data_IF_400568054718
#
_entry.id   IF_400568054718
#
_cell.length_a   1.000
_cell.length_b   1.000
_cell.length_c   1.000
_cell.angle_alpha   90.00
_cell.angle_beta   90.00
_cell.angle_gamma   90.00
#
_symmetry.space_group_name_H-M   'P 1'
#
loop_
_entity.id
_entity.type
_entity.pdbx_description
1 polymer ?
#
# COMPACT_ATOMS: atom_id res chain seq x y z
N UNK A 1 9.80 6.38 12.37
CA UNK A 1 9.02 7.45 11.44
C UNK A 1 8.28 8.98 12.29
N UNK A 2 8.79 9.74 12.48
CA UNK A 2 8.22 10.83 12.59
C UNK A 2 7.68 11.95 11.66
N UNK A 3 6.86 12.69 12.09
CA UNK A 3 6.18 13.68 11.95
C UNK A 3 6.30 15.11 12.44
N UNK A 4 7.06 16.29 12.06
CA UNK A 4 6.75 17.41 12.76
C UNK A 4 6.12 18.57 11.96
N UNK A 5 5.25 19.27 13.32
CA UNK A 5 4.32 20.41 12.57
C UNK A 5 4.30 21.90 13.24
N UNK A 6 4.30 22.85 12.78
CA UNK A 6 4.42 24.16 13.01
C UNK A 6 3.49 25.19 12.16
N UNK A 7 3.48 26.51 13.19
CA UNK A 7 2.75 27.43 12.45
C UNK A 7 3.64 28.75 13.18
N UNK A 8 3.79 29.72 12.03
CA UNK A 8 4.78 31.25 12.45
C UNK A 8 3.67 32.11 12.39
N UNK A 9 4.34 33.58 12.79
CA UNK A 9 3.44 34.62 12.99
C UNK A 9 3.32 35.87 12.06
N UNK A 10 2.10 36.24 12.18
CA UNK A 10 1.49 37.11 10.66
C UNK A 10 1.95 38.99 10.43
N UNK A 11 2.12 39.36 9.19
CA UNK A 11 0.99 40.11 8.45
C UNK A 11 2.24 41.30 7.96
N UNK A 12 2.05 42.16 6.42
CA UNK A 12 1.20 42.19 5.86
C UNK A 12 1.32 41.84 4.13
N UNK A 13 1.01 41.21 3.40
CA UNK A 13 0.31 41.44 1.76
C UNK A 13 0.90 41.45 0.89
N UNK A 14 0.93 40.51 -0.52
CA UNK A 14 1.08 41.27 -1.50
C UNK A 14 0.94 40.27 -2.79
N UNK A 15 -0.51 41.00 -3.45
CA UNK A 15 -1.23 39.60 -4.49
C UNK A 15 -0.31 39.30 -5.98
N UNK A 16 -0.67 38.81 -6.87
CA UNK A 16 -0.36 38.56 -7.87
C UNK A 16 -0.29 36.66 -8.17
N UNK A 17 -1.10 35.62 -9.41
CA UNK A 17 -1.78 36.07 -10.49
C UNK A 17 -2.52 34.92 -11.13
N UNK A 18 -3.74 34.99 -11.79
CA UNK A 18 -4.16 33.90 -12.60
C UNK A 18 -3.30 33.34 -13.75
N UNK A 19 -3.35 32.16 -14.20
CA UNK A 19 -2.69 31.69 -15.57
C UNK A 19 -2.80 30.34 -15.58
N UNK A 20 -4.13 29.78 -16.44
CA UNK A 20 -4.77 29.07 -17.71
C UNK A 20 -5.11 27.59 -17.03
N UNK A 21 -6.61 27.43 -16.74
CA UNK A 21 -7.29 25.81 -17.33
C UNK A 21 -7.10 25.79 -18.20
N UNK A 22 -6.62 24.38 -18.68
CA UNK A 22 -6.97 23.22 -20.33
C UNK A 22 -6.27 22.24 -20.03
N UNK A 23 -6.76 20.95 -19.03
CA UNK A 23 -6.73 19.61 -19.49
C UNK A 23 -8.10 18.89 -18.27
N UNK A 24 -8.86 19.65 -17.71
CA UNK A 24 -9.59 19.59 -16.93
C UNK A 24 -11.15 18.90 -17.71
N UNK A 25 -11.06 18.45 -18.94
CA UNK A 25 -12.53 17.82 -19.78
C UNK A 25 -12.47 16.58 -20.42
N UNK A 26 -11.20 15.61 -19.81
CA UNK A 26 -11.39 14.31 -20.35
C UNK A 26 -12.24 13.56 -19.27
N UNK A 27 -14.11 14.09 -19.20
CA UNK A 27 -14.17 12.56 -18.39
C UNK A 27 -14.09 11.12 -19.54
N UNK A 28 -13.05 10.53 -18.15
CA UNK A 28 -12.96 9.38 -19.00
C UNK A 28 -14.20 8.54 -18.62
N UNK A 29 -14.44 7.30 -19.43
CA UNK A 29 -15.33 6.60 -19.50
C UNK A 29 -15.62 5.68 -18.12
N UNK A 30 -17.01 5.67 -17.69
CA UNK A 30 -17.54 4.72 -16.79
C UNK A 30 -16.68 3.53 -16.90
N UNK A 31 -15.85 3.23 -16.13
CA UNK A 31 -15.83 1.64 -15.83
C UNK A 31 -16.75 0.78 -15.25
N UNK A 32 -17.67 0.40 -15.92
CA UNK A 32 -18.72 -0.57 -15.80
C UNK A 32 -17.62 -1.51 -14.86
N UNK A 33 -18.03 -1.70 -13.37
CA UNK A 33 -17.60 -2.47 -12.69
C UNK A 33 -17.53 -3.80 -13.12
N UNK A 34 -16.74 -4.59 -13.15
CA UNK A 34 -16.48 -5.95 -13.52
C UNK A 34 -17.20 -6.56 -12.69
N UNK A 35 -18.22 -7.52 -13.01
CA UNK A 35 -18.91 -8.65 -11.49
C UNK A 35 -17.84 -8.67 -11.00
N UNK A 36 -17.98 -8.21 -9.72
CA UNK A 36 -17.18 -8.52 -8.42
C UNK A 36 -18.03 -10.24 -8.34
N UNK A 37 -17.98 -11.15 -8.45
CA UNK A 37 -18.19 -12.10 -8.16
C UNK A 37 -18.20 -12.05 -6.37
N UNK A 38 -18.88 -11.38 -5.75
CA UNK A 38 -19.07 -11.38 -4.08
C UNK A 38 -19.79 -13.04 -3.89
N UNK A 39 -18.43 -14.43 -3.84
CA UNK A 39 -18.55 -14.93 -2.73
C UNK A 39 -19.85 -14.76 -1.65
N UNK A 40 -20.80 -14.95 -2.18
CA UNK A 40 -21.69 -15.10 -1.17
C UNK A 40 -21.65 -16.74 -0.62
N UNK A 41 -20.33 -16.81 0.26
CA UNK A 41 -20.45 -17.81 1.19
C UNK A 41 -21.57 -18.43 1.97
N UNK A 42 -22.41 -19.00 1.05
CA UNK A 42 -23.60 -19.89 1.86
C UNK A 42 -22.79 -20.45 2.76
N UNK A 43 -23.09 -20.70 4.46
CA UNK A 43 -22.07 -21.10 5.54
C UNK A 43 -23.03 -22.92 4.59
N UNK A 44 -22.44 -23.82 4.14
CA UNK A 44 -22.55 -25.02 4.10
C UNK A 44 -21.71 -25.55 5.10
N UNK A 45 -22.62 -26.12 6.36
CA UNK A 45 -22.54 -27.16 7.26
C UNK A 45 -21.59 -28.14 6.13
N UNK A 46 -20.45 -28.52 6.30
CA UNK A 46 -19.60 -29.32 5.73
C UNK A 46 -19.35 -30.19 6.95
N UNK A 47 -19.71 -31.62 7.09
CA UNK A 47 -19.59 -32.88 7.52
C UNK A 47 -17.27 -33.27 7.45
N UNK A 48 -16.89 -32.15 7.34
CA UNK A 48 -15.50 -32.22 7.24
C UNK A 48 -14.64 -33.16 8.60
N UNK A 49 -13.89 -33.72 7.90
CA UNK A 49 -12.69 -34.18 9.45
C UNK A 49 -11.88 -33.26 9.89
N UNK A 50 -12.35 -33.55 11.29
CA UNK A 50 -12.27 -32.27 12.59
C UNK A 50 -10.60 -31.93 12.60
N UNK A 51 -10.11 -33.13 12.70
CA UNK A 51 -8.71 -33.31 12.99
C UNK A 51 -7.34 -33.92 12.42
N UNK A 52 -6.15 -33.48 12.07
CA UNK A 52 -5.18 -33.78 11.56
C UNK A 52 -4.62 -35.29 11.56
N UNK A 53 -4.90 -35.79 12.88
CA UNK A 53 -4.36 -37.14 13.26
C UNK A 53 -4.06 -37.93 12.59
N UNK A 54 -5.05 -38.37 11.41
CA UNK A 54 -4.40 -39.43 10.34
C UNK A 54 -3.76 -39.64 9.10
N UNK A 55 -2.89 -37.99 9.37
CA UNK A 55 -2.71 -37.89 7.88
C UNK A 55 -0.82 -37.99 8.66
N UNK A 56 -0.35 -39.14 7.88
CA UNK A 56 0.74 -38.84 7.78
C UNK A 56 1.46 -38.62 6.58
N UNK A 57 2.59 -37.78 6.74
CA UNK A 57 3.52 -37.28 5.66
C UNK A 57 4.99 -38.08 5.15
N UNK A 58 4.14 -38.89 4.03
CA UNK A 58 5.32 -39.59 3.54
C UNK A 58 5.41 -39.59 2.02
N UNK A 59 5.57 -38.30 1.68
CA UNK A 59 5.59 -37.75 0.66
C UNK A 59 5.53 -38.22 -1.01
N UNK A 60 4.27 -39.49 -0.82
CA UNK A 60 3.48 -40.08 -1.59
C UNK A 60 2.26 -39.57 -1.87
N UNK A 61 1.83 -38.41 -1.22
CA UNK A 61 0.59 -37.99 -1.08
C UNK A 61 -0.26 -37.08 -2.26
N UNK A 62 0.92 -36.95 -3.30
CA UNK A 62 0.15 -36.42 -4.84
C UNK A 62 0.80 -37.54 -5.93
N UNK A 63 0.11 -38.45 -6.73
CA UNK A 63 0.51 -39.33 -7.66
C UNK A 63 0.54 -38.09 -8.96
N UNK A 64 0.39 -37.14 -9.12
CA UNK A 64 0.54 -36.57 -10.42
C UNK A 64 1.91 -35.98 -10.19
N UNK A 65 2.96 -36.46 -11.75
CA UNK A 65 4.76 -35.97 -11.66
C UNK A 65 4.87 -34.08 -12.06
N UNK A 66 5.99 -33.29 -11.84
CA UNK A 66 6.59 -32.44 -12.38
C UNK A 66 5.96 -32.23 -14.31
N UNK A 67 6.59 -33.46 -14.39
CA UNK A 67 6.21 -33.59 -16.00
C UNK A 67 5.10 -33.54 -16.77
N UNK A 68 4.22 -34.37 -15.84
CA UNK A 68 2.66 -34.17 -16.47
C UNK A 68 2.36 -32.73 -16.11
N UNK A 69 2.48 -32.23 -15.40
CA UNK A 69 2.39 -30.71 -15.07
C UNK A 69 2.68 -29.67 -16.13
N UNK A 70 4.08 -30.05 -16.68
CA UNK A 70 4.52 -29.52 -17.93
C UNK A 70 3.59 -29.84 -19.11
N UNK A 71 3.40 -31.17 -19.24
CA UNK A 71 2.83 -31.46 -20.28
C UNK A 71 1.18 -30.95 -20.58
N UNK A 72 0.30 -30.91 -19.29
CA UNK A 72 -1.08 -30.15 -19.51
C UNK A 72 -0.49 -28.64 -19.79
N UNK A 73 0.70 -27.99 -19.45
CA UNK A 73 0.75 -26.50 -19.23
C UNK A 73 0.94 -26.71 -21.10
N UNK A 74 1.88 -27.31 -21.74
CA UNK A 74 2.03 -27.43 -23.07
C UNK A 74 1.06 -28.15 -24.18
N UNK A 75 0.14 -28.72 -23.87
CA UNK A 75 -1.59 -28.66 -24.03
C UNK A 75 -2.11 -27.36 -24.06
N UNK A 76 -2.20 -26.47 -23.53
CA UNK A 76 -2.16 -25.30 -23.42
C UNK A 76 -3.45 -25.07 -22.30
N UNK A 77 -3.56 -26.58 -21.10
CA UNK A 77 -4.85 -26.80 -20.12
C UNK A 77 -4.95 -25.60 -19.45
N UNK A 78 -6.10 -24.84 -18.61
CA UNK A 78 -6.23 -23.50 -18.36
C UNK A 78 -5.81 -24.11 -16.89
N UNK A 79 -5.31 -23.10 -15.78
CA UNK A 79 -4.82 -23.50 -14.88
C UNK A 79 -5.59 -23.60 -13.67
N UNK A 80 -7.24 -23.30 -13.87
CA UNK A 80 -8.34 -23.81 -13.04
C UNK A 80 -8.00 -25.83 -13.75
N UNK A 81 -8.22 -25.73 -14.13
CA UNK A 81 -8.46 -27.59 -14.73
C UNK A 81 -6.94 -28.02 -14.28
N UNK A 82 -5.82 -26.92 -14.17
CA UNK A 82 -4.57 -28.08 -13.71
C UNK A 82 -4.65 -28.19 -11.91
N UNK A 83 -5.88 -27.46 -11.22
CA UNK A 83 -5.94 -27.57 -9.98
C UNK A 83 -6.81 -28.49 -9.54
N UNK A 84 -7.95 -28.62 -10.70
CA UNK A 84 -9.19 -29.80 -10.59
C UNK A 84 -8.54 -30.74 -10.20
N UNK A 85 -7.52 -31.47 -11.65
CA UNK A 85 -6.73 -32.47 -12.00
C UNK A 85 -6.05 -32.63 -10.51
N UNK A 86 -5.15 -31.72 -10.15
CA UNK A 86 -4.21 -31.99 -8.86
C UNK A 86 -4.96 -32.14 -7.53
N UNK A 87 -6.37 -31.84 -7.10
CA UNK A 87 -7.26 -32.15 -5.96
C UNK A 87 -8.01 -33.87 -6.28
N UNK A 88 -8.06 -33.83 -7.97
CA UNK A 88 -8.73 -35.45 -7.73
C UNK A 88 -7.21 -36.33 -7.94
N UNK A 89 -6.00 -36.40 -8.18
CA UNK A 89 -4.69 -36.90 -7.84
C UNK A 89 -4.62 -36.99 -6.59
N UNK A 90 -5.06 -36.11 -5.64
CA UNK A 90 -4.44 -36.09 -4.31
C UNK A 90 -4.99 -37.27 -3.26
N UNK A 91 -4.34 -37.99 -2.65
CA UNK A 91 -5.33 -39.01 -1.85
C UNK A 91 -5.32 -38.70 0.07
N UNK A 92 -4.47 -37.36 -0.02
CA UNK A 92 -5.02 -37.21 0.92
C UNK A 92 -5.56 -35.61 1.38
N UNK A 93 -6.26 -35.22 0.33
CA UNK A 93 -7.15 -34.00 -0.08
C UNK A 93 -8.43 -34.13 0.69
N UNK A 94 -9.52 -35.32 0.86
CA UNK A 94 -10.44 -35.64 0.83
C UNK A 94 -10.36 -35.57 2.95
N UNK A 95 -9.04 -36.05 3.51
CA UNK A 95 -8.99 -36.08 4.55
C UNK A 95 -8.75 -34.83 5.51
N UNK A 96 -8.82 -33.88 4.66
CA UNK A 96 -8.04 -32.21 5.65
C UNK A 96 -9.39 -31.94 6.00
N UNK A 97 -9.64 -30.87 6.51
CA UNK A 97 -10.17 -30.22 7.13
C UNK A 97 -10.50 -28.91 6.45
N UNK A 98 -11.99 -28.98 6.13
CA UNK A 98 -12.23 -27.56 5.28
C UNK A 98 -11.47 -26.31 4.82
N UNK A 99 -11.24 -26.44 6.69
CA UNK A 99 -10.07 -24.96 5.87
C UNK A 99 -8.69 -24.97 5.33
N UNK A 100 -7.77 -26.31 5.44
CA UNK A 100 -6.67 -26.99 4.76
C UNK A 100 -7.16 -27.02 3.76
N UNK A 101 -8.39 -27.57 3.17
CA UNK A 101 -8.88 -28.06 1.22
C UNK A 101 -8.78 -26.36 1.18
N UNK A 102 -9.60 -25.80 1.60
CA UNK A 102 -9.62 -24.01 1.20
C UNK A 102 -8.14 -23.29 0.92
N UNK A 103 -7.27 -23.64 1.60
CA UNK A 103 -5.98 -22.90 2.16
C UNK A 103 -4.99 -23.71 0.59
N UNK A 104 -5.30 -24.73 0.64
CA UNK A 104 -4.12 -26.03 -0.41
C UNK A 104 -5.18 -25.33 -2.30
N UNK A 105 -6.32 -24.98 -1.98
CA UNK A 105 -7.05 -24.99 -3.57
C UNK A 105 -6.45 -23.31 -3.35
N UNK A 106 -6.49 -22.52 -2.67
CA UNK A 106 -5.87 -20.53 -2.43
C UNK A 106 -4.43 -20.69 -3.10
N UNK A 107 -3.61 -21.92 -2.88
CA UNK A 107 -2.11 -21.64 -2.91
C UNK A 107 -1.89 -22.60 -4.02
N UNK A 108 -2.70 -23.69 -4.77
CA UNK A 108 -2.76 -23.65 -6.00
C UNK A 108 -3.13 -22.85 -7.22
N UNK A 109 -4.03 -22.68 -6.83
CA UNK A 109 -4.85 -21.10 -8.07
C UNK A 109 -3.92 -20.22 -7.95
N UNK A 110 -3.36 -19.55 -6.76
CA UNK A 110 -2.13 -19.08 -6.91
C UNK A 110 -0.74 -19.16 -7.78
N UNK A 111 -0.64 -20.42 -7.61
CA UNK A 111 0.74 -21.42 -8.48
C UNK A 111 0.26 -21.26 -9.91
N UNK A 112 -0.54 -21.68 -10.32
CA UNK A 112 -1.23 -22.10 -11.92
C UNK A 112 -2.24 -21.90 -12.39
N UNK A 113 -3.36 -20.62 -11.50
CA UNK A 113 -3.84 -19.89 -12.36
C UNK A 113 -3.67 -18.16 -11.85
N UNK A 114 -2.61 -17.97 -11.68
CA UNK A 114 -2.53 -16.00 -11.15
C UNK A 114 -3.26 -15.02 -12.22
N UNK A 115 -4.09 -14.17 -11.39
CA UNK A 115 -4.83 -13.33 -12.25
C UNK A 115 -3.96 -12.00 -12.04
N UNK A 116 -3.88 -11.17 -12.84
CA UNK A 116 -3.44 -9.72 -13.17
C UNK A 116 -4.70 -8.97 -12.82
N UNK A 117 -4.34 -8.36 -12.07
CA UNK A 117 -5.34 -6.85 -12.06
C UNK A 117 -4.77 -5.73 -12.57
N UNK A 118 -4.59 -4.98 -13.91
CA UNK A 118 -4.51 -4.05 -14.02
C UNK A 118 -5.46 -2.51 -13.08
N UNK A 119 -4.65 -1.75 -12.58
CA UNK A 119 -4.97 -0.94 -11.55
C UNK A 119 -4.24 0.35 -12.24
N UNK A 120 -5.22 1.49 -11.71
CA UNK A 120 -4.55 2.82 -12.34
C UNK A 120 -3.08 3.22 -11.38
N UNK A 121 -2.52 3.56 -11.88
CA UNK A 121 -0.96 4.20 -11.14
C UNK A 121 -1.76 5.18 -10.30
N UNK A 122 -1.51 4.76 -8.89
CA UNK A 122 -1.44 5.09 -7.67
C UNK A 122 0.11 5.84 -6.94
N UNK A 123 0.18 6.86 -6.42
CA UNK A 123 1.87 6.99 -5.23
C UNK A 123 2.16 6.33 -4.07
N UNK A 124 2.15 4.79 -4.77
CA UNK A 124 2.19 3.37 -3.65
C UNK A 124 3.84 2.74 -3.44
N UNK A 125 4.50 3.76 -4.43
CA UNK A 125 5.94 2.58 -4.20
C UNK A 125 7.22 3.52 -3.33
N UNK A 126 8.01 2.72 -2.50
CA UNK A 126 8.94 3.14 -1.90
C UNK A 126 8.40 3.62 -0.21
N UNK A 127 7.79 4.72 -0.18
CA UNK A 127 7.20 5.13 1.10
C UNK A 127 6.09 3.96 1.54
N UNK A 128 5.99 3.94 2.91
CA UNK A 128 5.05 3.32 3.81
C UNK A 128 3.32 4.01 3.38
N UNK A 129 2.14 3.58 3.23
CA UNK A 129 1.24 4.35 3.16
C UNK A 129 0.68 5.28 3.78
N UNK A 130 0.49 4.76 4.65
CA UNK A 130 0.50 5.64 6.10
C UNK A 130 1.66 6.76 6.29
N UNK A 131 2.62 6.15 6.58
CA UNK A 131 4.11 7.39 6.69
C UNK A 131 3.58 8.67 5.12
N UNK A 132 2.95 8.31 4.51
CA UNK A 132 3.00 9.21 3.22
C UNK A 132 1.19 10.14 3.47
N UNK A 133 0.76 9.25 3.90
CA UNK A 133 -0.46 9.66 4.56
C UNK A 133 -0.32 10.67 5.22
N UNK A 134 0.13 10.24 6.35
CA UNK A 134 0.55 11.10 7.49
C UNK A 134 1.31 12.47 7.12
N UNK A 135 2.06 12.47 6.58
CA UNK A 135 2.99 13.36 5.69
C UNK A 135 1.99 14.62 5.14
N UNK A 136 1.20 13.91 4.09
CA UNK A 136 0.42 14.98 3.12
C UNK A 136 -0.90 15.22 4.34
N UNK A 137 -1.21 15.02 5.68
CA UNK A 137 -2.23 15.46 6.25
C UNK A 137 -1.56 16.51 7.09
N UNK A 138 -0.35 15.98 7.23
CA UNK A 138 0.62 17.20 8.60
C UNK A 138 0.58 18.34 7.60
N UNK A 139 1.29 18.15 6.69
CA UNK A 139 1.59 19.80 5.21
C UNK A 139 0.37 20.35 5.20
N UNK A 140 -0.89 19.55 5.83
CA UNK A 140 -1.91 20.77 5.01
C UNK A 140 -2.03 20.52 3.54
N UNK A 141 -1.76 19.79 2.58
CA UNK A 141 -1.78 19.71 1.05
C UNK A 141 -3.61 19.64 0.88
N UNK A 142 -3.66 21.11 0.00
CA UNK A 142 -5.27 20.76 -0.68
C UNK A 142 -5.14 21.72 -1.37
N UNK A 143 -6.55 21.25 -2.45
CA UNK A 143 -6.34 21.86 -3.73
C UNK A 143 -6.13 23.79 -3.60
N UNK A 144 -5.30 24.07 -4.77
CA UNK A 144 -5.33 25.66 -4.49
C UNK A 144 -3.93 26.31 -3.61
N UNK A 145 -3.25 25.12 -3.00
CA UNK A 145 -2.08 25.06 -2.10
C UNK A 145 -0.53 25.23 -2.30
N UNK A 146 0.17 26.12 -2.36
CA UNK A 146 1.33 26.59 -2.45
C UNK A 146 2.13 25.45 -1.73
N UNK A 147 2.21 24.60 -2.24
CA UNK A 147 3.52 23.76 -1.37
C UNK A 147 5.14 23.94 -2.02
N UNK A 148 5.20 23.80 -1.30
CA UNK A 148 7.09 23.71 -1.34
C UNK A 148 7.33 22.42 -0.80
N UNK A 149 8.10 21.56 -1.62
CA UNK A 149 8.40 19.85 -2.08
C UNK A 149 9.54 19.62 -1.88
N UNK A 150 10.84 19.10 -1.24
CA UNK A 150 12.16 18.51 -1.31
C UNK A 150 11.77 17.21 -1.41
N UNK A 151 11.75 16.75 -2.52
CA UNK A 151 11.51 15.03 -2.25
C UNK A 151 13.29 14.24 -3.23
N UNK A 152 13.21 13.20 -2.00
CA UNK A 152 14.53 12.24 -2.68
C UNK A 152 14.09 10.85 -2.78
N UNK A 153 12.96 10.66 -3.09
CA UNK A 153 12.07 9.50 -3.10
C UNK A 153 11.77 9.28 -4.56
N UNK A 154 12.54 9.78 -5.59
CA UNK A 154 12.21 9.44 -6.62
C UNK A 154 10.63 10.00 -7.65
N UNK A 155 10.40 11.01 -6.93
CA UNK A 155 9.03 11.68 -7.20
C UNK A 155 8.07 11.21 -6.51
N UNK A 156 7.90 10.42 -5.75
CA UNK A 156 6.77 9.70 -5.29
C UNK A 156 5.77 10.85 -4.51
N UNK A 157 6.65 11.61 -3.89
CA UNK A 157 5.69 12.60 -2.96
C UNK A 157 4.99 13.99 -4.05
N UNK A 158 6.24 14.16 -4.92
CA UNK A 158 5.51 15.04 -5.91
C UNK A 158 4.46 14.62 -6.39
N UNK A 159 4.47 13.51 -6.76
CA UNK A 159 3.20 12.88 -7.62
C UNK A 159 1.71 12.69 -6.48
N UNK A 160 2.11 12.48 -5.70
CA UNK A 160 1.06 12.21 -4.25
C UNK A 160 0.64 13.90 -3.79
N UNK A 161 1.35 14.99 -3.90
CA UNK A 161 1.26 16.02 -3.99
C UNK A 161 0.54 16.82 -5.00
N UNK A 162 0.69 16.04 -6.07
CA UNK A 162 -0.05 16.47 -7.39
C UNK A 162 -1.47 16.11 -7.86
N UNK A 163 -1.52 14.83 -7.12
CA UNK A 163 -2.65 14.07 -7.27
C UNK A 163 -3.54 14.84 -6.33
N UNK A 164 -3.25 15.69 -5.05
CA UNK A 164 -4.31 16.30 -3.89
C UNK A 164 -4.46 17.35 -4.52
N UNK A 165 -3.32 18.37 -4.86
CA UNK A 165 -3.81 19.99 -6.17
C UNK A 165 -4.54 19.65 -7.18
N UNK A 166 -4.45 19.33 -7.89
CA UNK A 166 -4.95 18.82 -9.28
C UNK A 166 -4.50 19.17 -10.03
N UNK A 167 -2.97 20.00 -9.95
CA UNK A 167 -2.36 20.74 -11.05
C UNK A 167 -1.01 20.67 -10.63
N UNK A 168 0.14 20.90 -11.52
CA UNK A 168 1.06 20.78 -11.63
C UNK A 168 2.07 21.56 -10.97
N UNK A 169 3.17 20.77 -10.24
CA UNK A 169 3.84 20.88 -9.10
C UNK A 169 5.07 21.05 -9.19
N UNK A 170 5.54 22.44 -9.17
CA UNK A 170 7.06 22.96 -9.45
C UNK A 170 8.28 21.97 -8.85
N UNK A 171 9.04 20.98 -9.48
CA UNK A 171 9.87 20.19 -8.91
C UNK A 171 11.05 21.24 -8.48
N UNK A 172 11.66 21.28 -7.68
CA UNK A 172 13.11 21.51 -7.29
C UNK A 172 13.75 20.52 -7.09
N UNK A 173 14.82 19.65 -7.96
CA UNK A 173 15.82 18.84 -7.07
C UNK A 173 16.96 19.84 -6.20
N UNK A 174 17.28 19.55 -5.24
CA UNK A 174 18.11 19.96 -4.32
C UNK A 174 18.80 18.92 -3.87
N UNK A 175 20.25 19.15 -3.75
CA UNK A 175 21.22 18.00 -2.73
C UNK A 175 22.34 18.72 -1.88
N UNK A 176 21.80 17.85 -0.48
CA UNK A 176 22.62 17.51 0.47
C UNK A 176 22.57 19.24 1.38
N UNK A 177 22.32 18.76 2.32
CA UNK A 177 22.91 19.37 4.05
C UNK A 177 22.29 20.16 4.41
N UNK A 178 21.92 20.22 5.44
CA UNK A 178 21.19 21.46 6.28
C UNK A 178 20.04 22.01 5.81
N UNK A 179 19.10 21.36 4.52
CA UNK A 179 18.12 21.98 4.11
C UNK A 179 17.20 22.96 4.53
N UNK A 180 17.23 22.20 5.64
CA UNK A 180 15.47 22.43 6.87
C UNK A 180 15.73 23.92 6.88
N UNK A 181 17.11 24.30 7.07
CA UNK A 181 17.75 25.83 7.86
C UNK A 181 17.37 26.88 6.55
N UNK A 182 17.75 26.06 5.26
CA UNK A 182 17.82 27.42 4.05
C UNK A 182 15.77 27.17 3.77
N UNK A 183 15.50 26.06 3.80
CA UNK A 183 14.32 25.95 3.37
C UNK A 183 13.29 26.53 4.23
N UNK A 184 13.22 26.60 5.61
CA UNK A 184 12.21 27.37 6.64
C UNK A 184 11.81 28.81 6.54
N UNK A 185 13.04 29.48 6.09
CA UNK A 185 12.65 30.74 5.41
C UNK A 185 11.72 31.11 4.55
N UNK A 186 11.87 30.61 3.46
CA UNK A 186 10.95 30.03 2.20
C UNK A 186 9.57 30.07 2.20
N UNK A 187 9.48 29.24 3.53
CA UNK A 187 7.87 29.14 3.99
C UNK A 187 7.48 30.29 4.71
N UNK A 188 5.70 30.55 4.08
CA UNK A 188 4.93 31.75 4.75
C UNK A 188 5.42 31.47 6.20
N UNK A 189 4.54 32.37 6.54
CA UNK A 189 4.11 32.44 8.57
C UNK A 189 3.38 31.84 8.42
N UNK A 190 3.09 30.93 9.44
CA UNK A 190 1.69 30.16 9.90
C UNK A 190 1.79 29.09 8.91
N UNK A 191 2.69 28.49 7.51
CA UNK A 191 2.39 27.45 7.63
C UNK A 191 2.77 26.08 7.83
N UNK A 192 1.66 25.58 7.81
CA UNK A 192 2.58 24.10 7.63
C UNK A 192 3.65 23.11 7.77
N UNK A 193 4.38 23.10 8.12
CA UNK A 193 5.88 21.44 7.37
C UNK A 193 5.58 20.49 7.89
N UNK A 194 5.93 19.51 6.96
CA UNK A 194 6.15 18.37 7.65
C UNK A 194 7.60 17.74 6.99
N UNK A 195 8.57 17.01 7.53
CA UNK A 195 9.88 16.32 7.39
C UNK A 195 9.30 14.55 7.46
N UNK A 196 10.19 14.12 6.72
CA UNK A 196 10.18 12.50 6.23
C UNK A 196 11.46 11.98 7.22
N UNK A 197 11.40 11.09 7.69
CA UNK A 197 13.05 10.16 8.25
C UNK A 197 12.57 8.78 8.34
N UNK A 198 13.57 7.97 7.24
CA UNK A 198 13.48 6.61 8.20
C UNK A 198 13.55 6.27 9.24
N UNK A 199 14.21 6.88 9.54
CA UNK A 199 15.33 6.57 11.47
C UNK A 199 14.79 8.04 12.10
N UNK A 200 14.12 7.71 13.13
CA UNK A 200 13.78 8.63 13.85
C UNK A 200 14.78 9.58 15.28
N UNK A 201 16.19 9.03 15.14
CA UNK A 201 16.95 9.48 15.44
C UNK A 201 17.37 10.89 14.87
N UNK A 202 17.95 11.05 13.62
CA UNK A 202 18.24 12.39 12.69
C UNK A 202 16.82 13.12 12.90
N UNK A 203 15.50 12.96 13.31
CA UNK A 203 14.61 13.77 13.39
C UNK A 203 14.22 14.46 14.76
N UNK A 204 14.71 13.80 15.59
CA UNK A 204 15.11 14.34 17.16
C UNK A 204 16.13 14.96 16.98
N UNK A 205 17.05 14.55 16.26
CA UNK A 205 18.31 15.57 16.26
C UNK A 205 17.89 17.13 15.76
N UNK A 206 17.02 16.97 14.61
CA UNK A 206 16.56 18.04 13.78
C UNK A 206 15.61 18.93 14.44
N UNK A 207 14.22 17.77 15.49
CA UNK A 207 13.73 19.40 16.71
C UNK A 207 14.38 19.71 17.94
N UNK A 208 15.57 19.24 18.04
CA UNK A 208 16.38 20.04 18.78
C UNK A 208 16.87 21.38 18.61
N UNK A 209 17.46 20.89 16.93
CA UNK A 209 18.05 22.14 16.65
C UNK A 209 16.98 23.25 16.01
N UNK A 210 15.56 22.80 16.12
CA UNK A 210 14.82 23.61 15.69
C UNK A 210 14.13 24.57 17.29
N UNK A 211 14.44 24.18 18.33
CA UNK A 211 13.31 24.17 19.26
C UNK A 211 15.10 25.38 19.91
N UNK A 212 15.69 25.24 19.43
CA UNK A 212 17.19 25.76 19.90
C UNK A 212 17.06 27.02 19.41
N UNK A 213 16.74 27.22 18.04
CA UNK A 213 16.83 28.79 16.93
C UNK A 213 15.28 29.36 17.22
N UNK A 214 14.59 28.48 18.00
CA UNK A 214 13.30 29.21 17.83
C UNK A 214 12.75 29.34 16.58
N UNK A 215 12.75 28.48 15.83
CA UNK A 215 12.23 28.47 13.87
C UNK A 215 10.99 28.33 14.37
N UNK A 216 10.69 27.31 14.93
CA UNK A 216 9.39 26.60 14.85
C UNK A 216 8.61 25.95 16.11
N UNK A 217 7.81 26.52 16.41
CA UNK A 217 6.61 25.88 17.83
C UNK A 217 5.74 24.81 17.30
N UNK A 218 5.33 24.02 18.32
CA UNK A 218 4.57 22.52 18.14
C UNK A 218 5.17 21.57 17.16
N UNK A 219 6.19 21.34 17.24
CA UNK A 219 7.12 20.14 17.34
C UNK A 219 6.82 18.82 17.81
N UNK A 220 6.03 17.79 17.15
CA UNK A 220 6.01 16.76 17.74
C UNK A 220 7.05 15.49 17.02
N UNK A 221 6.81 14.54 17.09
CA UNK A 221 7.41 12.77 16.53
C UNK A 221 6.16 11.94 17.05
N UNK A 222 5.68 11.86 15.22
CA UNK A 222 4.47 10.98 15.38
C UNK A 222 4.68 9.74 14.63
N UNK A 223 4.52 8.40 15.00
CA UNK A 223 5.31 7.28 13.89
C UNK A 223 4.11 6.37 13.86
N UNK A 224 3.49 5.98 12.82
CA UNK A 224 1.82 5.25 12.29
C UNK A 224 2.62 3.57 12.13
N UNK A 225 1.69 2.91 13.06
CA UNK A 225 1.85 1.59 12.79
C UNK A 225 0.56 1.12 12.35
N UNK A 226 0.95 0.73 10.87
CA UNK A 226 0.26 -0.25 10.36
C UNK A 226 -0.18 -1.88 10.62
N UNK A 227 -1.24 -2.54 11.00
CA UNK A 227 -1.47 -3.57 11.20
C UNK A 227 -2.48 -4.36 10.13
N UNK A 228 -2.42 -5.44 8.98
CA UNK A 228 -3.37 -5.83 8.42
C UNK A 228 -3.48 -7.01 9.11
N UNK A 229 -4.96 -7.05 8.97
CA UNK A 229 -5.78 -7.90 9.39
C UNK A 229 -6.48 -9.03 8.27
N UNK A 230 -5.81 -10.29 8.67
CA UNK A 230 -6.56 -11.37 7.42
C UNK A 230 -8.11 -11.58 8.62
N UNK A 231 -9.28 -11.40 7.43
CA UNK A 231 -10.59 -11.57 7.86
C UNK A 231 -11.03 -12.67 6.83
N UNK A 232 -11.17 -13.83 7.43
CA UNK A 232 -11.95 -14.86 6.54
C UNK A 232 -13.08 -15.31 7.81
N UNK A 233 -14.10 -15.94 6.71
CA UNK A 233 -15.26 -16.35 8.27
C UNK A 233 -14.50 -17.44 9.29
N UNK A 234 -15.69 -17.05 10.03
CA UNK A 234 -14.68 -18.17 11.38
C UNK A 234 -14.49 -19.34 11.21
N UNK A 235 -13.27 -19.98 11.75
CA UNK A 235 -13.03 -19.48 13.25
C UNK A 235 -11.60 -18.77 13.05
N UNK A 236 -10.68 -18.11 12.12
CA UNK A 236 -9.36 -17.94 12.07
C UNK A 236 -9.60 -16.44 11.74
N UNK A 237 -9.52 -15.52 13.00
CA UNK A 237 -9.22 -14.32 13.09
C UNK A 237 -7.67 -14.14 13.45
N UNK A 238 -6.74 -13.78 12.93
CA UNK A 238 -5.33 -13.62 13.16
C UNK A 238 -4.41 -12.33 12.81
N UNK A 239 -3.84 -11.61 13.20
CA UNK A 239 -2.97 -10.33 12.92
C UNK A 239 -2.10 -11.49 11.80
N UNK A 240 -2.00 -11.01 10.50
CA UNK A 240 -1.32 -11.24 9.51
C UNK A 240 -0.13 -10.76 9.79
N UNK A 241 1.07 -11.44 9.78
CA UNK A 241 2.30 -10.87 10.37
C UNK A 241 3.23 -10.59 8.93
N UNK A 242 2.69 -11.02 8.11
CA UNK A 242 2.77 -11.44 6.25
C UNK A 242 2.16 -11.00 5.35
N UNK A 243 1.04 -10.01 5.01
CA UNK A 243 0.64 -9.87 4.07
C UNK A 243 0.86 -8.88 3.05
N UNK A 244 2.02 -9.05 2.86
CA UNK A 244 2.68 -9.29 1.11
C UNK A 244 2.50 -9.68 0.17
N UNK A 245 1.15 -10.24 0.16
CA UNK A 245 0.05 -10.67 -1.25
C UNK A 245 -0.97 -10.29 -1.30
N UNK A 246 -1.23 -8.77 -1.50
CA UNK A 246 -1.81 -8.47 -2.05
C UNK A 246 -1.94 -7.38 -3.61
N UNK A 247 -2.88 -8.32 -4.43
CA UNK A 247 -2.48 -8.60 -5.81
C UNK A 247 -2.36 -7.14 -6.97
#
# INVERSE_FOLDING_TARGET
MGVVRSQMLIWPTIHYGEILQKCWNSRWPSWSKAPVSGNSLEEKDVDGSKYNRAIVDNNTAQSLTSEDIGEMRRQGAKGDEIVEALIANSATFEKKTLFSQERYRVKKQKKYAPRVLLRRPFARRFMRVDALSLLLCLGNVTANADVLVVDMVGGILTGAIAERLGELCMHQNWTHGGIIKEVLPLLAFSAPFAVYHQYASPLATCMHSLQIEKMAIGLQISEPWLREYQVLAPPVENPSTYAHERF
#
